data_IF_912052722464
#
_entry.id   IF_912052722464
#
_cell.length_a   1.000
_cell.length_b   1.000
_cell.length_c   1.000
_cell.angle_alpha   90.00
_cell.angle_beta   90.00
_cell.angle_gamma   90.00
#
_symmetry.space_group_name_H-M   'P 1'
#
loop_
_entity.id
_entity.type
_entity.pdbx_description
1 polymer ?
#
# COMPACT_ATOMS: atom_id res chain seq x y z
N UNK A 1 5.10 17.91 -20.29
CA UNK A 1 4.15 17.73 -20.69
C UNK A 1 3.93 18.90 -20.85
N UNK A 2 2.76 19.77 -22.06
CA UNK A 2 2.35 20.66 -22.80
C UNK A 2 1.26 21.03 -21.59
N UNK A 3 0.68 21.96 -21.00
CA UNK A 3 -0.89 22.04 -20.18
C UNK A 3 -1.75 22.54 -20.69
N UNK A 4 -1.48 22.32 -22.29
CA UNK A 4 -3.29 22.94 -22.52
C UNK A 4 -3.29 21.42 -23.63
N UNK A 5 -2.80 20.54 -23.36
CA UNK A 5 -3.60 19.01 -24.02
C UNK A 5 -4.07 18.17 -22.91
N UNK A 6 -4.03 18.66 -21.77
CA UNK A 6 -4.86 17.95 -20.67
C UNK A 6 -5.82 18.31 -20.26
N UNK A 7 -6.42 19.83 -21.02
CA UNK A 7 -7.63 20.82 -20.54
C UNK A 7 -8.57 20.33 -21.69
N UNK A 8 -8.62 19.93 -23.15
CA UNK A 8 -8.86 20.09 -23.77
C UNK A 8 -9.99 18.46 -23.85
N UNK A 9 -9.31 17.14 -23.39
CA UNK A 9 -10.06 16.19 -23.37
C UNK A 9 -10.94 15.79 -22.62
N UNK A 10 -10.30 16.26 -21.25
CA UNK A 10 -11.81 16.41 -19.76
C UNK A 10 -12.88 17.04 -20.46
N UNK A 11 -13.35 17.82 -21.33
CA UNK A 11 -14.68 17.93 -21.48
C UNK A 11 -15.74 17.33 -21.83
N UNK A 12 -14.98 16.11 -22.80
CA UNK A 12 -16.05 15.36 -23.55
C UNK A 12 -16.78 13.93 -22.95
N UNK A 13 -16.88 13.72 -21.33
CA UNK A 13 -17.18 12.78 -20.76
C UNK A 13 -17.89 12.74 -19.39
N UNK A 14 -18.51 14.48 -19.39
CA UNK A 14 -19.52 14.72 -18.52
C UNK A 14 -20.75 14.18 -18.22
N UNK A 15 -21.12 13.07 -18.87
CA UNK A 15 -22.60 12.87 -19.70
C UNK A 15 -23.04 11.42 -19.03
N UNK A 16 -22.42 11.05 -17.99
CA UNK A 16 -23.07 9.37 -17.56
C UNK A 16 -22.71 9.04 -16.21
N UNK A 17 -23.89 8.58 -15.35
CA UNK A 17 -24.05 8.03 -14.14
C UNK A 17 -24.35 8.83 -12.62
N UNK A 18 -25.55 8.76 -12.25
CA UNK A 18 -26.20 8.70 -10.78
C UNK A 18 -26.18 9.86 -10.01
N UNK A 19 -27.31 10.22 -9.64
CA UNK A 19 -28.24 11.43 -8.91
C UNK A 19 -26.99 11.29 -7.66
N UNK A 20 -26.38 12.20 -7.39
CA UNK A 20 -25.41 13.35 -6.47
C UNK A 20 -26.49 12.98 -4.93
N UNK A 21 -27.24 13.13 -5.02
CA UNK A 21 -28.58 13.97 -3.90
C UNK A 21 -29.14 12.40 -2.85
N UNK A 22 -28.81 10.92 -3.94
CA UNK A 22 -28.70 9.81 -2.65
C UNK A 22 -28.02 9.40 -1.94
N UNK A 23 -26.76 9.74 -2.69
CA UNK A 23 -25.42 9.67 -1.35
C UNK A 23 -25.05 10.67 -0.48
N UNK A 24 -25.24 11.89 -1.11
CA UNK A 24 -25.59 12.53 -0.25
C UNK A 24 -26.78 12.47 1.14
N UNK A 25 -28.02 12.18 1.16
CA UNK A 25 -28.47 11.77 1.97
C UNK A 25 -28.42 10.48 3.15
N UNK A 26 -27.82 9.52 2.22
CA UNK A 26 -27.24 8.56 3.11
C UNK A 26 -25.68 8.83 3.92
N UNK A 27 -25.03 10.11 4.19
CA UNK A 27 -23.70 10.45 4.69
C UNK A 27 -24.64 10.81 5.82
N UNK A 28 -25.69 11.94 5.36
CA UNK A 28 -26.53 12.70 6.15
C UNK A 28 -27.00 11.53 7.50
N UNK A 29 -27.78 10.71 6.96
CA UNK A 29 -28.92 9.62 8.26
C UNK A 29 -27.86 9.11 8.61
N UNK A 30 -26.62 8.77 8.85
CA UNK A 30 -25.62 7.46 10.17
C UNK A 30 -24.71 9.33 11.23
N UNK A 31 -25.38 10.54 11.63
CA UNK A 31 -25.02 10.70 12.58
C UNK A 31 -25.74 10.52 13.77
N UNK A 32 -25.39 9.01 14.42
CA UNK A 32 -25.87 8.46 15.56
C UNK A 32 -25.52 9.67 16.90
N UNK A 33 -27.31 9.30 17.26
CA UNK A 33 -27.34 10.57 18.68
C UNK A 33 -26.99 9.27 19.94
N UNK A 34 -26.06 9.72 20.60
CA UNK A 34 -25.92 9.16 21.56
C UNK A 34 -25.49 10.37 23.17
N UNK A 35 -26.18 9.41 23.91
CA UNK A 35 -25.78 10.20 25.35
C UNK A 35 -25.13 10.50 26.12
N UNK A 36 -24.28 11.51 26.63
CA UNK A 36 -23.48 11.70 27.22
C UNK A 36 -23.55 11.48 28.78
N UNK A 37 -23.21 10.91 29.25
CA UNK A 37 -22.80 10.46 30.38
C UNK A 37 -20.98 10.73 31.22
N UNK A 38 -20.92 11.54 32.13
CA UNK A 38 -19.76 11.87 32.71
C UNK A 38 -18.56 11.23 33.06
N UNK A 39 -17.46 11.69 32.81
CA UNK A 39 -15.70 11.05 33.52
C UNK A 39 -15.66 11.67 34.52
N UNK A 40 -14.40 10.75 35.33
CA UNK A 40 -13.65 11.32 36.17
C UNK A 40 -12.70 10.53 36.80
N UNK A 41 -12.26 9.16 36.14
CA UNK A 41 -11.38 7.82 37.12
C UNK A 41 -10.03 7.42 36.30
N UNK A 42 -10.43 7.65 35.46
CA UNK A 42 -10.02 6.80 34.20
C UNK A 42 -8.38 6.93 33.34
N UNK A 43 -7.07 7.89 33.80
CA UNK A 43 -6.13 8.56 33.60
C UNK A 43 -4.78 7.45 33.73
N UNK A 44 -5.03 6.85 35.02
CA UNK A 44 -3.99 5.76 35.01
C UNK A 44 -4.01 4.67 34.57
N UNK A 45 -5.65 4.12 34.79
CA UNK A 45 -5.97 2.84 34.21
C UNK A 45 -5.96 2.71 32.53
N UNK A 46 -6.21 3.83 31.77
CA UNK A 46 -5.97 3.97 30.25
C UNK A 46 -4.37 3.74 30.19
N UNK A 47 -3.48 4.29 31.06
CA UNK A 47 -2.08 4.09 30.67
C UNK A 47 -1.69 2.91 30.87
N UNK A 48 -2.32 2.28 31.98
CA UNK A 48 -1.83 1.05 32.67
C UNK A 48 -2.31 -0.06 31.13
N UNK A 49 -3.62 -0.13 30.98
CA UNK A 49 -4.16 -0.38 29.45
C UNK A 49 -3.20 -0.28 28.04
N UNK A 50 -2.59 1.05 27.97
CA UNK A 50 -1.93 1.25 26.49
C UNK A 50 -0.43 0.40 27.02
N UNK A 51 0.04 0.32 28.05
CA UNK A 51 1.44 -0.01 28.06
C UNK A 51 1.65 -1.49 28.68
N UNK A 52 0.12 -2.20 28.67
CA UNK A 52 0.12 -3.64 29.40
C UNK A 52 1.12 -4.16 28.32
N UNK A 53 1.66 -5.43 28.82
CA UNK A 53 2.31 -6.70 27.78
C UNK A 53 1.25 -7.13 26.96
N UNK A 54 -0.02 -7.40 27.16
CA UNK A 54 -1.24 -7.89 26.69
C UNK A 54 -1.49 -7.03 25.66
N UNK A 55 -1.35 -5.34 25.78
CA UNK A 55 -2.34 -4.38 24.48
C UNK A 55 -0.90 -4.55 23.63
N UNK A 56 0.36 -4.63 24.10
CA UNK A 56 1.69 -4.38 23.08
C UNK A 56 1.75 -5.32 22.49
N UNK A 57 1.41 -7.10 23.07
CA UNK A 57 1.50 -8.43 22.51
C UNK A 57 0.32 -8.36 21.32
N UNK A 58 -0.94 -7.25 21.56
CA UNK A 58 -2.30 -7.22 20.79
C UNK A 58 -1.91 -6.44 19.32
N UNK A 59 -1.21 -5.09 19.82
CA UNK A 59 -0.59 -4.40 18.96
C UNK A 59 0.45 -5.06 17.83
N UNK A 60 1.61 -5.09 18.31
CA UNK A 60 2.28 -6.42 17.64
C UNK A 60 1.72 -7.43 16.34
N UNK A 61 0.96 -7.69 16.88
CA UNK A 61 -0.11 -8.87 16.02
C UNK A 61 -0.69 -8.08 15.01
N UNK A 62 -1.64 -7.12 15.57
CA UNK A 62 -1.84 -6.51 15.07
C UNK A 62 -1.59 -5.91 13.51
N UNK A 63 -0.52 -4.73 14.01
CA UNK A 63 0.48 -4.06 12.99
C UNK A 63 0.95 -5.22 12.06
N UNK A 64 1.61 -6.40 12.48
CA UNK A 64 2.06 -7.76 11.82
C UNK A 64 1.16 -8.07 10.81
N UNK A 65 0.16 -8.16 11.40
CA UNK A 65 -1.04 -8.53 10.34
C UNK A 65 -1.90 -7.42 9.02
N UNK A 66 -1.45 -6.39 9.42
CA UNK A 66 -1.74 -5.20 8.51
C UNK A 66 -0.56 -5.21 7.43
N UNK A 67 0.67 -5.04 7.78
CA UNK A 67 1.74 -5.23 7.35
C UNK A 67 1.95 -6.48 6.04
N UNK A 68 1.85 -7.73 6.62
CA UNK A 68 1.35 -9.02 6.06
C UNK A 68 0.75 -9.16 4.51
N UNK A 69 -0.59 -8.24 5.17
CA UNK A 69 -1.75 -7.96 4.04
C UNK A 69 -1.32 -7.25 2.71
N UNK A 70 -0.35 -5.84 3.58
CA UNK A 70 -0.16 -4.88 1.89
C UNK A 70 1.39 -5.83 1.43
N UNK A 71 2.09 -6.49 2.36
CA UNK A 71 3.05 -6.99 1.72
C UNK A 71 2.37 -8.11 0.53
N UNK A 72 1.39 -8.75 0.47
CA UNK A 72 0.99 -9.69 0.05
C UNK A 72 0.09 -9.44 -0.91
N UNK A 73 -0.56 -8.27 -0.85
CA UNK A 73 -0.98 -7.61 -1.86
C UNK A 73 -0.05 -6.86 -2.63
N UNK A 74 1.48 -6.28 -2.65
CA UNK A 74 2.17 -5.32 -3.26
C UNK A 74 3.32 -6.23 -3.68
N UNK A 75 3.89 -7.90 -3.28
CA UNK A 75 3.78 -8.68 -4.08
C UNK A 75 3.35 -9.71 -5.14
N UNK A 76 1.92 -9.17 -5.55
CA UNK A 76 1.34 -9.87 -6.64
C UNK A 76 1.90 -10.01 -7.78
N UNK A 77 2.45 -11.10 -8.37
CA UNK A 77 3.66 -10.85 -9.82
C UNK A 77 2.89 -10.41 -11.10
N UNK A 78 1.32 -9.85 -11.20
CA UNK A 78 0.58 -9.66 -12.25
C UNK A 78 1.02 -7.93 -12.19
N UNK A 79 1.32 -7.13 -11.12
CA UNK A 79 2.05 -5.73 -11.13
C UNK A 79 2.73 -5.45 -12.03
N UNK A 80 3.98 -6.59 -11.49
CA UNK A 80 5.03 -6.51 -12.42
C UNK A 80 5.23 -6.98 -13.80
N UNK A 81 6.37 -6.37 -14.60
CA UNK A 81 6.35 -6.79 -15.96
C UNK A 81 6.90 -5.94 -16.92
N UNK A 82 7.03 -6.20 -18.28
CA UNK A 82 7.11 -5.41 -19.26
C UNK A 82 6.14 -4.53 -19.70
N UNK A 83 6.30 -3.37 -19.79
CA UNK A 83 5.29 -2.11 -20.03
C UNK A 83 4.65 -2.26 -18.64
N UNK A 84 4.60 -2.93 -17.58
CA UNK A 84 3.58 -2.72 -15.82
C UNK A 84 4.78 -1.96 -15.17
N UNK A 85 4.67 -2.15 -13.78
CA UNK A 85 5.67 -1.59 -12.78
C UNK A 85 6.73 -2.53 -13.01
N UNK A 86 7.50 -1.74 -12.89
CA UNK A 86 9.15 -2.08 -13.00
C UNK A 86 9.53 -3.18 -11.76
N UNK A 87 10.34 -4.18 -12.43
CA UNK A 87 10.48 -5.03 -10.97
C UNK A 87 11.69 -4.56 -10.59
N UNK A 88 12.10 -3.44 -9.83
CA UNK A 88 13.01 -2.83 -9.55
C UNK A 88 13.28 -2.54 -8.07
N UNK A 89 13.80 -2.30 -6.97
CA UNK A 89 13.64 -2.17 -5.85
C UNK A 89 12.85 -1.04 -5.26
N UNK A 90 13.12 0.03 -6.33
CA UNK A 90 12.63 1.15 -5.75
C UNK A 90 11.01 1.27 -6.56
N UNK A 91 10.02 0.75 -7.37
CA UNK A 91 9.04 0.64 -8.00
C UNK A 91 8.43 -0.41 -6.97
N UNK A 92 9.00 -1.19 -6.82
CA UNK A 92 8.14 -2.08 -5.14
C UNK A 92 8.29 -2.33 -4.28
N UNK A 93 9.34 -0.80 -3.65
CA UNK A 93 8.95 -0.46 -2.44
C UNK A 93 7.87 0.68 -2.47
N UNK A 94 8.07 1.39 -3.51
CA UNK A 94 7.09 2.38 -3.47
C UNK A 94 5.21 2.09 -3.86
N UNK A 95 5.21 0.33 -4.65
CA UNK A 95 4.06 -0.25 -4.30
C UNK A 95 3.33 -0.71 -3.21
N UNK A 96 4.51 -0.90 -1.92
CA UNK A 96 4.33 -1.27 -0.86
C UNK A 96 4.11 0.04 0.23
N UNK A 97 4.65 0.61 -0.13
CA UNK A 97 4.40 2.05 0.30
C UNK A 97 3.44 2.80 0.26
N UNK A 98 2.94 2.99 -1.28
CA UNK A 98 1.05 3.00 -1.36
C UNK A 98 0.25 2.15 -0.44
N UNK A 99 0.22 0.59 -0.66
CA UNK A 99 -0.66 0.36 0.52
C UNK A 99 -0.25 0.13 2.07
N UNK A 100 0.78 0.10 2.19
CA UNK A 100 0.78 0.53 3.64
C UNK A 100 0.27 2.28 4.15
N UNK A 101 0.04 2.96 2.80
CA UNK A 101 -0.36 4.56 3.26
C UNK A 101 -1.82 4.56 3.20
N UNK A 102 -2.84 3.50 2.75
CA UNK A 102 -3.83 3.36 3.06
C UNK A 102 -3.62 2.57 4.27
N UNK A 103 -3.43 1.85 4.83
CA UNK A 103 -3.54 1.70 6.03
C UNK A 103 -3.47 2.43 7.06
N UNK A 104 -2.20 3.42 6.98
CA UNK A 104 -2.08 4.73 7.77
C UNK A 104 -3.09 5.34 7.93
N UNK A 105 -3.96 5.66 6.50
CA UNK A 105 -4.95 6.55 6.49
C UNK A 105 -6.05 6.41 7.43
N UNK A 106 -6.07 4.89 6.99
CA UNK A 106 -7.52 4.25 8.14
C UNK A 106 -7.70 4.49 9.43
N UNK A 107 -5.93 4.28 10.11
CA UNK A 107 -6.05 4.33 11.05
C UNK A 107 -5.81 5.46 12.08
N UNK A 108 -5.83 6.88 11.43
CA UNK A 108 -5.82 8.40 10.97
C UNK A 108 -7.18 8.77 11.27
N UNK A 109 -8.45 8.01 10.37
CA UNK A 109 -9.71 7.82 10.56
C UNK A 109 -10.45 8.54 11.57
N UNK A 110 -9.62 7.59 13.00
CA UNK A 110 -10.31 7.95 14.18
C UNK A 110 -9.85 8.73 14.72
N UNK A 111 -10.31 10.43 14.77
CA UNK A 111 -9.35 11.44 15.06
C UNK A 111 -11.07 12.19 15.81
N UNK A 112 -11.77 11.54 15.69
CA UNK A 112 -13.13 12.11 16.65
C UNK A 112 -13.29 12.75 18.21
N UNK A 113 -13.47 13.09 18.55
CA UNK A 113 -13.64 13.79 20.26
C UNK A 113 -13.89 12.41 20.81
N UNK A 114 -14.61 11.62 20.52
CA UNK A 114 -14.89 10.23 21.16
C UNK A 114 -13.80 9.01 21.04
N UNK A 115 -13.27 9.29 19.98
CA UNK A 115 -12.24 8.12 19.75
C UNK A 115 -10.84 8.57 20.62
N UNK A 116 -10.64 9.80 20.89
CA UNK A 116 -9.92 10.26 21.52
C UNK A 116 -9.96 10.49 23.28
N UNK A 117 -11.31 10.48 23.61
CA UNK A 117 -12.10 10.29 25.07
C UNK A 117 -11.69 8.70 25.47
N UNK A 118 -12.50 7.77 24.25
CA UNK A 118 -12.20 5.84 24.54
C UNK A 118 -10.58 5.72 24.42
N UNK A 119 -9.52 7.01 23.75
CA UNK A 119 -8.45 6.16 24.00
C UNK A 119 -7.81 5.35 22.44
N UNK A 120 -8.90 5.09 21.73
CA UNK A 120 -8.78 4.39 20.09
C UNK A 120 -7.24 5.00 19.50
N UNK A 121 -7.90 6.71 19.33
CA UNK A 121 -7.02 7.54 18.40
C UNK A 121 -5.76 7.31 19.26
N UNK A 122 -5.42 6.84 20.36
CA UNK A 122 -4.04 6.82 20.68
C UNK A 122 -3.40 5.76 20.85
N UNK A 123 -4.34 4.53 21.12
CA UNK A 123 -3.54 3.69 20.42
C UNK A 123 -3.42 3.14 19.24
N UNK A 124 -4.33 3.52 17.58
CA UNK A 124 -4.39 3.18 16.59
C UNK A 124 -2.77 4.17 16.21
N UNK A 125 -2.55 5.36 16.73
CA UNK A 125 -1.29 6.00 16.52
C UNK A 125 -0.10 5.34 17.21
N UNK A 126 0.19 4.18 17.91
CA UNK A 126 1.28 3.34 18.35
C UNK A 126 1.02 2.35 17.29
N UNK A 127 0.04 1.81 16.84
CA UNK A 127 -0.09 0.64 16.05
C UNK A 127 0.64 1.15 14.50
N UNK A 128 0.38 2.45 14.62
CA UNK A 128 0.88 3.35 13.12
C UNK A 128 2.71 3.27 13.24
N UNK A 129 2.90 3.53 14.57
CA UNK A 129 4.45 3.28 15.01
C UNK A 129 4.81 2.05 14.53
N UNK A 130 4.08 0.86 15.12
CA UNK A 130 4.67 -0.65 14.94
C UNK A 130 4.69 -1.16 13.36
N UNK A 131 3.67 -0.54 12.40
CA UNK A 131 3.42 -0.39 11.67
C UNK A 131 4.62 -0.32 10.32
N UNK A 132 5.17 1.32 11.20
CA UNK A 132 6.42 1.36 10.31
C UNK A 132 7.73 1.04 10.59
N UNK A 133 7.85 0.44 11.67
CA UNK A 133 8.85 -0.64 12.30
C UNK A 133 8.78 -1.55 11.47
N UNK A 134 7.76 -2.36 11.51
CA UNK A 134 7.47 -3.66 10.73
C UNK A 134 8.12 -3.75 8.94
N UNK A 135 7.47 -2.68 8.43
CA UNK A 135 8.27 -1.73 7.39
C UNK A 135 9.94 -1.67 7.01
N UNK A 136 10.39 -0.52 8.10
CA UNK A 136 11.57 -0.24 7.71
C UNK A 136 12.38 -1.13 8.45
N UNK A 137 12.01 -2.37 8.98
CA UNK A 137 13.08 -3.43 9.31
C UNK A 137 12.98 -4.27 8.09
N UNK A 138 11.77 -5.28 7.59
CA UNK A 138 11.44 -5.08 5.90
C UNK A 138 12.25 -4.82 4.79
N UNK A 139 12.32 -3.65 4.64
CA UNK A 139 12.97 -2.72 3.83
C UNK A 139 14.39 -2.67 3.97
N UNK A 140 15.14 -2.95 5.28
CA UNK A 140 16.31 -2.85 5.53
C UNK A 140 17.08 -4.61 4.96
N UNK A 141 15.75 -5.19 5.30
CA UNK A 141 16.14 -6.54 5.14
C UNK A 141 15.93 -6.87 3.68
N UNK A 142 15.86 -6.37 2.53
CA UNK A 142 15.50 -5.71 1.10
C UNK A 142 16.73 -5.10 1.08
N UNK A 143 17.25 -4.51 1.11
CA UNK A 143 18.40 -3.87 0.63
C UNK A 143 19.28 -4.79 0.94
N UNK A 144 19.66 -5.57 2.40
CA UNK A 144 20.49 -6.86 2.40
C UNK A 144 20.36 -7.36 1.53
N UNK A 145 19.52 -8.09 0.88
CA UNK A 145 19.24 -9.46 -0.35
C UNK A 145 19.46 -8.51 -0.99
N UNK A 146 19.59 -7.19 -1.41
CA UNK A 146 20.14 -6.85 -3.07
C UNK A 146 21.55 -6.80 -3.13
N UNK A 147 22.04 -7.15 -2.25
CA UNK A 147 23.63 -7.49 -1.94
C UNK A 147 24.25 -6.06 -2.00
N UNK A 148 24.00 -4.87 -1.32
CA UNK A 148 23.71 -3.74 -0.81
C UNK A 148 25.60 -4.01 0.48
N UNK A 149 26.45 -3.34 0.02
CA UNK A 149 27.33 -3.46 1.04
C UNK A 149 26.81 -2.89 2.61
N UNK A 150 27.49 -3.45 3.89
CA UNK A 150 26.38 -3.43 5.12
C UNK A 150 26.96 -2.17 5.21
N UNK A 151 27.70 -1.57 4.92
CA UNK A 151 28.67 0.33 5.52
C UNK A 151 27.38 1.17 4.87
N UNK A 152 27.07 0.87 3.80
CA UNK A 152 25.73 1.72 3.08
C UNK A 152 24.37 1.26 2.74
N UNK A 153 23.88 0.18 3.62
CA UNK A 153 23.30 -0.24 3.73
C UNK A 153 22.02 0.78 4.67
N UNK A 154 22.41 1.64 5.62
CA UNK A 154 21.62 2.63 6.85
C UNK A 154 21.84 3.76 5.60
N UNK A 155 22.54 4.75 4.85
CA UNK A 155 22.22 5.57 3.83
C UNK A 155 21.39 4.95 2.87
N UNK A 156 21.08 3.29 2.70
CA UNK A 156 19.73 3.87 1.47
C UNK A 156 19.10 3.36 2.08
N UNK A 157 18.77 2.99 3.25
CA UNK A 157 17.46 2.77 4.19
C UNK A 157 16.88 4.16 4.66
N UNK A 158 17.51 5.08 4.33
CA UNK A 158 17.35 6.81 5.20
C UNK A 158 16.91 7.18 3.28
N UNK A 159 17.84 6.94 1.85
CA UNK A 159 17.18 7.40 0.61
C UNK A 159 15.08 6.85 0.76
N UNK A 160 15.27 5.26 0.97
CA UNK A 160 14.14 5.44 0.56
C UNK A 160 13.12 5.76 1.58
N UNK A 161 13.69 5.79 3.03
CA UNK A 161 12.68 6.47 3.83
C UNK A 161 11.94 7.90 3.48
N UNK A 162 13.10 8.52 3.07
CA UNK A 162 12.66 10.05 2.38
C UNK A 162 11.92 9.99 1.19
N UNK A 163 12.22 8.73 0.18
CA UNK A 163 11.53 8.62 -1.01
C UNK A 163 9.97 8.05 -0.30
N UNK A 164 9.84 7.41 0.61
CA UNK A 164 8.34 6.92 0.92
C UNK A 164 7.28 8.17 1.46
N UNK A 165 7.80 8.95 2.41
CA UNK A 165 7.68 9.72 3.24
C UNK A 165 7.12 11.04 2.10
N UNK A 166 8.00 11.42 1.36
CA UNK A 166 7.49 12.32 0.12
C UNK A 166 6.23 11.55 -0.75
N UNK A 167 6.16 10.69 -1.00
CA UNK A 167 5.01 9.79 -1.79
C UNK A 167 3.65 10.07 -1.19
N UNK A 168 4.01 9.44 0.32
CA UNK A 168 2.84 9.46 0.97
C UNK A 168 1.88 10.84 1.13
N UNK A 169 3.27 12.01 1.62
CA UNK A 169 3.04 13.19 1.53
C UNK A 169 1.90 13.81 0.56
N UNK A 170 3.06 13.30 -0.61
CA UNK A 170 1.72 13.81 -2.12
C UNK A 170 0.42 13.21 -2.10
N UNK A 171 -0.11 11.85 -1.66
CA UNK A 171 -1.52 11.73 -1.68
C UNK A 171 -2.01 12.15 -0.23
N UNK A 172 -1.23 12.39 0.70
CA UNK A 172 -1.98 13.28 1.99
C UNK A 172 -2.40 14.92 1.22
N UNK A 173 -1.30 15.27 0.43
CA UNK A 173 -1.77 16.95 -0.09
C UNK A 173 -2.77 16.65 -1.40
N UNK A 174 -3.04 15.85 -1.84
CA UNK A 174 -4.02 15.31 -3.16
C UNK A 174 -5.31 15.24 -2.33
N UNK A 175 -5.06 14.58 -1.27
CA UNK A 175 -6.46 14.16 -0.55
C UNK A 175 -7.38 15.07 0.25
N UNK A 176 -6.03 15.84 1.35
CA UNK A 176 -6.69 16.83 2.04
C UNK A 176 -6.89 18.18 1.51
N UNK A 177 -5.90 18.70 -0.06
CA UNK A 177 -6.43 20.19 -0.11
C UNK A 177 -7.48 20.05 -1.33
N UNK A 178 -7.85 18.66 -1.66
CA UNK A 178 -8.80 18.57 -3.06
C UNK A 178 -9.75 17.89 -2.68
N UNK A 179 -10.20 18.00 -1.40
CA UNK A 179 -11.86 16.88 -1.20
C UNK A 179 -12.59 16.97 -2.56
N UNK A 180 -13.13 18.33 -2.42
CA UNK A 180 -14.64 18.31 -3.15
C UNK A 180 -14.22 18.24 -4.78
N UNK A 181 -12.57 19.01 -5.56
CA UNK A 181 -11.86 18.85 -6.54
C UNK A 181 -11.47 17.07 -6.89
N UNK A 182 -12.10 16.65 -7.40
CA UNK A 182 -11.77 15.02 -8.25
C UNK A 182 -11.10 15.10 -9.25
N UNK A 183 -10.85 16.50 -9.87
CA UNK A 183 -10.46 16.30 -11.19
C UNK A 183 -8.92 16.49 -10.58
N UNK A 184 -8.87 17.94 -9.87
CA UNK A 184 -7.43 18.25 -9.41
C UNK A 184 -6.89 17.15 -8.45
N UNK A 185 -7.46 16.49 -7.44
CA UNK A 185 -6.97 15.95 -6.91
C UNK A 185 -6.61 14.11 -8.11
N UNK A 186 -7.09 13.94 -8.57
CA UNK A 186 -6.64 12.67 -9.82
C UNK A 186 -5.77 13.34 -10.46
N UNK A 187 -5.47 14.47 -10.88
CA UNK A 187 -4.31 14.41 -11.49
C UNK A 187 -2.97 14.88 -10.40
N UNK A 188 -3.11 15.02 -9.30
CA UNK A 188 -1.99 14.96 -8.37
C UNK A 188 -1.70 13.31 -7.99
N UNK A 189 -2.67 12.51 -7.56
CA UNK A 189 -2.92 11.56 -7.79
C UNK A 189 -1.89 10.93 -8.76
N UNK A 190 -2.53 10.69 -10.05
CA UNK A 190 -1.61 10.21 -11.25
C UNK A 190 -0.22 10.75 -11.29
N UNK A 191 0.22 12.08 -10.91
CA UNK A 191 1.37 12.30 -10.59
C UNK A 191 2.44 11.40 -9.94
N UNK A 192 1.95 11.72 -8.61
CA UNK A 192 2.65 10.78 -7.52
C UNK A 192 2.44 9.29 -7.69
N UNK A 193 1.88 8.73 -8.32
CA UNK A 193 1.70 7.20 -9.08
C UNK A 193 3.02 7.40 -10.18
N UNK A 194 3.25 8.03 -11.10
CA UNK A 194 4.11 8.69 -11.96
C UNK A 194 5.57 8.54 -11.64
N UNK A 195 5.74 9.55 -10.89
CA UNK A 195 6.67 9.82 -10.22
C UNK A 195 7.20 8.63 -9.16
N UNK A 196 6.54 8.27 -8.40
CA UNK A 196 6.91 7.45 -7.47
C UNK A 196 6.88 5.89 -7.68
N UNK A 197 5.60 5.51 -8.37
CA UNK A 197 5.57 3.86 -8.42
C UNK A 197 5.95 3.16 -10.05
N UNK A 198 6.21 3.97 -11.00
CA UNK A 198 6.41 4.18 -12.36
C UNK A 198 7.97 4.89 -12.59
N UNK A 199 8.89 5.44 -11.75
CA UNK A 199 10.01 5.90 -11.59
C UNK A 199 10.43 7.21 -12.23
N UNK A 200 9.14 7.77 -12.58
CA UNK A 200 9.08 9.08 -13.55
C UNK A 200 9.58 9.37 -15.04
N UNK A 201 9.61 8.07 -15.64
CA UNK A 201 10.16 7.60 -17.02
C UNK A 201 8.89 8.57 -18.17
N UNK A 202 9.74 8.90 -19.08
CA UNK A 202 8.80 9.58 -20.10
C UNK A 202 8.28 8.40 -20.84
N UNK A 203 9.17 7.42 -21.04
CA UNK A 203 8.40 6.25 -22.13
C UNK A 203 7.03 5.61 -20.97
N UNK A 204 6.70 5.67 -19.81
CA UNK A 204 5.31 5.22 -19.52
C UNK A 204 4.01 5.69 -20.24
N UNK A 205 3.13 4.89 -20.24
CA UNK A 205 1.96 4.96 -20.97
C UNK A 205 1.24 5.57 -20.06
N UNK A 206 0.41 6.73 -20.62
CA UNK A 206 -0.60 8.02 -19.67
C UNK A 206 -1.90 6.92 -19.68
N UNK A 207 -2.44 5.96 -20.05
CA UNK A 207 -3.63 5.00 -19.91
C UNK A 207 -2.89 4.11 -18.40
N UNK A 208 -1.57 3.85 -17.93
CA UNK A 208 -1.07 2.67 -17.03
C UNK A 208 -0.83 3.82 -16.03
N UNK A 209 -0.82 4.57 -15.92
CA UNK A 209 -1.01 6.18 -14.94
C UNK A 209 -1.95 6.29 -14.58
N UNK A 210 -3.03 6.35 -15.45
CA UNK A 210 -4.60 7.03 -14.94
C UNK A 210 -5.35 4.99 -14.44
N UNK A 211 -4.60 4.31 -14.65
CA UNK A 211 -5.56 2.89 -14.02
C UNK A 211 -4.74 2.62 -12.28
N UNK A 212 -3.86 2.96 -12.31
CA UNK A 212 -3.09 3.13 -11.16
C UNK A 212 -3.54 4.07 -10.29
N UNK A 213 -3.73 5.58 -11.10
CA UNK A 213 -4.14 6.38 -10.15
C UNK A 213 -5.62 6.17 -9.65
N UNK A 214 -6.76 5.87 -10.54
CA UNK A 214 -7.72 5.25 -10.38
C UNK A 214 -7.73 3.91 -9.23
N UNK A 215 -7.31 3.18 -9.25
CA UNK A 215 -6.50 2.20 -8.16
C UNK A 215 -6.39 2.90 -6.61
N UNK A 216 -5.79 3.55 -6.71
CA UNK A 216 -5.65 4.92 -5.03
C UNK A 216 -6.88 5.45 -5.23
N UNK A 217 -7.55 5.89 -5.70
CA UNK A 217 -8.73 6.16 -5.14
C UNK A 217 -10.05 5.43 -5.21
N UNK A 218 -9.65 4.30 -5.80
CA UNK A 218 -10.84 3.10 -5.46
C UNK A 218 -10.19 2.31 -4.06
N UNK A 219 -8.74 2.47 -3.91
CA UNK A 219 -8.49 1.51 -3.02
C UNK A 219 -8.70 3.08 -1.34
N UNK A 220 -8.53 3.62 -1.16
CA UNK A 220 -8.65 4.43 -0.22
C UNK A 220 -10.19 4.57 -0.09
N UNK A 221 -11.44 4.63 -1.02
CA UNK A 221 -12.63 4.40 -0.41
C UNK A 221 -12.98 3.07 -0.23
N UNK A 222 -12.48 1.83 -0.74
CA UNK A 222 -12.46 0.57 -0.52
C UNK A 222 -12.21 0.46 1.22
N UNK A 223 -10.65 0.56 1.82
CA UNK A 223 -10.08 0.44 3.02
C UNK A 223 -10.74 1.79 4.12
N UNK A 224 -10.66 2.96 3.58
CA UNK A 224 -10.34 3.48 4.62
C UNK A 224 -12.09 4.01 5.13
N UNK A 225 -12.73 3.97 3.92
CA UNK A 225 -14.30 4.29 4.44
C UNK A 225 -15.72 3.15 4.50
N UNK A 226 -15.06 2.17 3.57
CA UNK A 226 -16.20 0.88 3.45
C UNK A 226 -16.05 -0.40 4.05
N UNK A 227 -14.25 -0.69 4.02
CA UNK A 227 -13.95 -1.80 5.15
C UNK A 227 -15.01 -1.78 6.71
N UNK A 228 -15.61 -3.01 7.38
CA UNK A 228 -16.27 -2.68 8.18
C UNK A 228 -14.79 -2.60 9.15
N UNK A 229 -15.33 -1.82 10.18
CA UNK A 229 -14.20 -1.59 11.51
C UNK A 229 -13.75 -3.29 12.23
N UNK A 230 -14.75 -4.24 12.61
CA UNK A 230 -14.38 -5.67 12.99
C UNK A 230 -13.79 -6.46 11.82
N UNK A 231 -13.21 -5.92 10.57
CA UNK A 231 -12.84 -6.94 9.53
C UNK A 231 -11.26 -6.41 9.99
N UNK A 232 -11.54 -4.71 10.00
CA UNK A 232 -10.14 -4.08 9.92
C UNK A 232 -9.39 -3.76 11.48
N UNK A 233 -9.83 -4.41 12.29
CA UNK A 233 -9.50 -4.46 13.71
C UNK A 233 -8.91 -6.27 13.72
N UNK A 234 -10.07 -6.50 13.46
CA UNK A 234 -9.04 -7.94 13.25
C UNK A 234 -7.63 -8.38 11.93
N UNK A 235 -7.25 -7.45 11.19
CA UNK A 235 -5.94 -7.02 10.49
C UNK A 235 -6.74 -7.67 9.17
N UNK A 236 -7.44 -8.42 9.01
CA UNK A 236 -8.43 -8.41 7.53
C UNK A 236 -8.66 -7.64 6.62
N UNK A 237 -7.46 -7.21 5.89
CA UNK A 237 -8.12 -6.27 4.56
C UNK A 237 -8.62 -6.99 2.95
N UNK A 238 -9.54 -6.55 2.92
CA UNK A 238 -10.41 -7.05 1.55
C UNK A 238 -9.54 -5.85 0.27
N UNK A 239 -8.62 -6.10 -0.36
CA UNK A 239 -7.98 -5.58 -1.24
C UNK A 239 -8.91 -5.67 -2.14
N UNK A 240 -9.07 -4.56 -2.86
CA UNK A 240 -9.99 -4.12 -4.53
C UNK A 240 -9.47 -5.04 -5.47
N UNK A 241 -9.81 -5.48 -6.22
CA UNK A 241 -9.42 -6.16 -7.52
C UNK A 241 -8.36 -5.48 -8.39
N UNK A 242 -7.36 -6.04 -8.89
CA UNK A 242 -6.24 -5.32 -9.37
C UNK A 242 -6.58 -4.41 -10.63
N UNK A 243 -6.42 -3.53 -10.92
CA UNK A 243 -6.23 -2.88 -12.47
C UNK A 243 -6.29 -3.39 -13.48
N UNK A 244 -6.63 -3.52 -14.59
CA UNK A 244 -6.37 -3.86 -15.79
C UNK A 244 -4.96 -3.59 -16.33
N UNK A 245 -3.48 -4.07 -16.12
CA UNK A 245 -2.45 -3.51 -16.42
C UNK A 245 -1.91 -3.89 -18.06
N UNK A 246 -2.67 -4.56 -18.95
CA UNK A 246 -2.30 -5.26 -20.27
C UNK A 246 -2.26 -3.42 -21.16
N UNK A 247 -0.99 -3.65 -21.78
CA UNK A 247 -0.89 -2.54 -22.86
C UNK A 247 -2.59 -2.06 -23.59
N UNK A 248 -2.70 -0.78 -24.23
CA UNK A 248 -4.03 -0.59 -24.75
C UNK A 248 -3.82 -1.13 -25.99
N UNK A 249 -4.66 -1.98 -26.28
CA UNK A 249 -4.94 -2.54 -27.70
C UNK A 249 -4.94 -1.03 -28.82
N UNK A 250 -4.26 -0.77 -29.49
CA UNK A 250 -4.03 0.37 -30.24
C UNK A 250 -2.58 0.57 -31.05
N UNK A 251 -1.34 -0.01 -29.71
CA UNK A 251 0.25 0.02 -30.51
C UNK A 251 0.15 -1.45 -31.11
N UNK A 252 0.25 -1.24 -32.23
CA UNK A 252 0.80 -2.79 -32.44
C UNK A 252 1.98 -2.84 -32.02
N UNK A 253 1.93 -3.95 -31.64
CA UNK A 253 3.30 -4.46 -30.71
C UNK A 253 4.43 -4.96 -31.98
N UNK A 254 5.43 -4.55 -32.21
CA UNK A 254 6.16 -4.63 -33.43
C UNK A 254 6.08 -6.05 -33.03
N UNK A 255 6.00 -7.47 -34.09
CA UNK A 255 5.76 -8.67 -34.14
C UNK A 255 7.50 -8.80 -34.20
N UNK A 256 8.67 -8.37 -34.28
CA UNK A 256 9.94 -8.16 -34.13
C UNK A 256 10.66 -9.10 -32.80
N UNK A 257 9.85 -8.72 -31.43
CA UNK A 257 9.93 -8.95 -30.45
C UNK A 257 9.62 -10.01 -29.63
N UNK A 258 8.76 -10.45 -30.33
CA UNK A 258 8.19 -12.25 -30.02
C UNK A 258 9.32 -12.81 -30.04
N UNK A 259 10.40 -13.03 -30.51
CA UNK A 259 11.17 -14.27 -30.37
C UNK A 259 12.30 -13.76 -28.89
N UNK A 260 12.01 -12.81 -28.02
CA UNK A 260 12.84 -12.14 -26.66
C UNK A 260 12.01 -12.94 -25.62
N UNK A 261 11.00 -12.77 -25.86
CA UNK A 261 9.68 -13.16 -24.50
C UNK A 261 10.12 -14.42 -24.41
N UNK A 262 10.23 -15.83 -25.31
CA UNK A 262 10.67 -16.84 -25.35
C UNK A 262 11.90 -17.74 -24.50
N UNK A 263 12.60 -16.55 -24.26
CA UNK A 263 14.23 -16.66 -23.73
C UNK A 263 14.35 -16.00 -22.52
N UNK A 264 13.16 -15.32 -21.87
CA UNK A 264 14.19 -15.05 -20.39
C UNK A 264 13.99 -15.77 -19.56
N UNK A 265 14.93 -16.42 -19.29
CA UNK A 265 15.32 -17.76 -18.86
C UNK A 265 15.81 -17.21 -17.22
N UNK A 266 14.85 -17.80 -16.35
CA UNK A 266 14.76 -18.44 -14.93
C UNK A 266 15.49 -16.36 -13.91
N UNK A 267 16.31 -15.56 -15.03
CA UNK A 267 16.84 -14.33 -13.76
C UNK A 267 16.11 -13.46 -13.73
N UNK A 268 15.00 -13.17 -14.25
CA UNK A 268 14.32 -12.06 -13.49
C UNK A 268 12.84 -11.98 -13.23
N UNK A 269 12.68 -12.95 -12.86
CA UNK A 269 11.83 -13.91 -11.87
C UNK A 269 12.42 -14.18 -10.89
N UNK A 270 14.06 -14.35 -10.53
CA UNK A 270 14.50 -14.84 -9.59
C UNK A 270 14.95 -13.49 -8.59
N UNK A 271 14.96 -11.97 -9.26
CA UNK A 271 15.63 -11.03 -8.78
C UNK A 271 14.52 -9.94 -8.58
N UNK A 272 12.92 -10.35 -8.97
CA UNK A 272 11.97 -9.65 -8.46
C UNK A 272 11.54 -10.22 -7.12
N UNK A 273 11.40 -11.58 -7.28
CA UNK A 273 11.17 -12.65 -6.00
C UNK A 273 12.76 -12.09 -4.91
N UNK A 274 13.64 -11.35 -4.94
CA UNK A 274 13.94 -11.71 -4.31
C UNK A 274 14.56 -9.97 -3.68
N UNK A 275 13.91 -8.90 -4.30
CA UNK A 275 13.13 -7.73 -3.93
C UNK A 275 12.13 -7.34 -3.27
N UNK A 276 11.03 -8.57 -3.56
CA UNK A 276 9.55 -8.62 -3.27
C UNK A 276 10.10 -8.83 -1.54
N UNK A 277 10.69 -10.02 -1.35
CA UNK A 277 10.80 -10.42 0.32
C UNK A 277 10.22 -11.47 0.39
N UNK A 278 8.89 -11.64 -0.47
CA UNK A 278 7.93 -12.71 -0.29
C UNK A 278 8.17 -13.53 -1.70
N UNK A 279 8.54 -14.92 -1.32
CA UNK A 279 7.48 -15.59 -2.71
C UNK A 279 6.87 -16.78 -2.26
N UNK A 280 5.90 -16.33 -2.87
CA UNK A 280 4.72 -18.31 -2.89
C UNK A 280 5.45 -19.25 -3.48
N UNK A 281 5.51 -20.37 -3.25
CA UNK A 281 5.48 -21.14 -3.78
C UNK A 281 4.45 -22.99 -4.21
N UNK A 282 4.65 -23.45 -4.68
CA UNK A 282 3.34 -24.54 -4.31
C UNK A 282 3.62 -25.34 -3.15
N UNK A 283 2.29 -25.76 -2.63
CA UNK A 283 2.23 -26.52 -1.25
C UNK A 283 2.50 -25.37 -0.15
N UNK A 284 2.00 -24.76 -0.10
CA UNK A 284 2.22 -23.50 1.07
C UNK A 284 3.33 -23.10 1.40
N UNK A 285 4.06 -23.10 0.73
CA UNK A 285 5.46 -22.13 1.56
C UNK A 285 6.03 -21.21 0.64
N UNK A 286 6.65 -20.30 1.65
CA UNK A 286 6.60 -19.06 1.29
C UNK A 286 8.04 -18.63 1.51
N UNK A 287 8.85 -18.57 0.51
CA UNK A 287 10.28 -17.78 1.01
C UNK A 287 9.77 -16.52 1.46
N UNK A 288 10.30 -16.02 2.73
CA UNK A 288 10.34 -15.03 3.08
C UNK A 288 12.43 -14.30 3.66
N UNK A 289 12.32 -13.55 4.09
CA UNK A 289 13.75 -12.69 4.56
C UNK A 289 13.86 -12.98 6.08
N UNK A 290 15.48 -13.16 6.49
CA UNK A 290 15.37 -12.70 7.86
C UNK A 290 16.10 -11.12 8.52
N UNK A 291 16.01 -10.91 9.31
CA UNK A 291 16.73 -9.35 9.38
C UNK A 291 17.73 -9.12 8.85
N UNK A 292 18.84 -10.47 8.71
CA UNK A 292 20.45 -9.97 8.31
C UNK A 292 19.70 -10.19 6.11
N UNK A 293 18.58 -10.05 6.04
CA UNK A 293 18.12 -10.28 4.21
C UNK A 293 18.84 -11.37 3.90
N UNK A 294 18.74 -12.53 4.37
CA UNK A 294 19.18 -14.06 4.30
C UNK A 294 17.55 -14.80 3.98
N UNK A 295 17.42 -15.67 2.86
CA UNK A 295 16.09 -16.06 2.28
C UNK A 295 15.69 -17.51 3.42
N UNK A 296 15.13 -17.88 3.94
CA UNK A 296 14.66 -18.82 4.23
C UNK A 296 12.42 -19.21 3.86
N UNK A 297 12.36 -20.29 4.25
CA UNK A 297 11.09 -20.84 3.68
C UNK A 297 10.50 -21.06 4.98
N UNK A 298 8.92 -20.69 5.27
CA UNK A 298 7.93 -20.73 5.86
C UNK A 298 6.71 -21.63 5.13
N UNK A 299 6.48 -22.39 5.72
CA UNK A 299 4.91 -23.21 5.01
C UNK A 299 3.98 -22.79 5.95
N UNK A 300 3.01 -22.28 5.32
CA UNK A 300 1.47 -21.20 6.12
C UNK A 300 1.11 -21.76 6.55
N UNK A 301 0.77 -23.29 6.55
CA UNK A 301 -0.64 -24.35 6.72
C UNK A 301 0.12 -25.14 8.48
N UNK A 302 1.77 -25.49 8.10
CA UNK A 302 2.69 -26.44 9.51
C UNK A 302 3.27 -25.42 10.19
N UNK A 303 3.21 -24.11 9.82
CA UNK A 303 4.08 -23.19 10.54
C UNK A 303 5.36 -23.94 10.91
N UNK A 304 5.62 -24.69 9.82
CA UNK A 304 7.00 -25.41 9.69
C UNK A 304 8.06 -24.17 9.28
N UNK A 305 9.57 -24.07 9.65
CA UNK A 305 10.49 -23.11 8.67
C UNK A 305 11.47 -24.27 8.02
N UNK A 306 12.06 -23.85 6.79
CA UNK A 306 13.41 -24.50 6.33
C UNK A 306 14.16 -23.56 5.81
N UNK A 307 15.76 -23.53 5.73
CA UNK A 307 16.48 -22.81 5.06
C UNK A 307 16.69 -23.34 3.72
N UNK A 308 16.31 -24.85 3.39
CA UNK A 308 16.53 -25.33 2.14
C UNK A 308 14.83 -25.21 1.39
N UNK A 309 15.00 -24.66 0.11
CA UNK A 309 14.22 -24.54 -0.82
C UNK A 309 13.58 -25.64 -0.54
N UNK A 310 11.78 -25.68 -0.44
CA UNK A 310 11.44 -27.19 -0.09
C UNK A 310 11.02 -27.46 -1.79
N UNK A 311 10.92 -28.89 -2.32
CA UNK A 311 10.78 -29.70 -2.91
C UNK A 311 9.56 -29.07 -3.72
#
# INVERSE_FOLDING_TARGET
MNPQLVSSICSKWSKSLVSEKSMMNYIKSQQRNYSSTKMNLNTMKDFANRYSISAQQHRIKFASALFNAAQYQASNPEWYGMKKVGSDFRPMHAMLSMHIWFLHRRLLAYNTPEDKESGKYGYNLMVQEELFDLFWNDTRARIRSSGVHELTVNKHLKDAQQATFLHCTQYDHAFQEFPDDQKKRFEIVCDAVWRHVLGGTEDVDDHLIRRLGAYVEYQLENIVYKLPDDYFDEGRIAWGNLPDLSPFIGEEIPESNNEIAEKVDGGEEEATNALSGLKFYDNNWVRVLTDAGEPYYWNTETDRTSWQKPE
#
